data_IF_238908616789
#
_entry.id   IF_238908616789
#
_cell.length_a   1.000
_cell.length_b   1.000
_cell.length_c   1.000
_cell.angle_alpha   90.00
_cell.angle_beta   90.00
_cell.angle_gamma   90.00
#
_symmetry.space_group_name_H-M   'P 1'
#
loop_
_entity.id
_entity.type
_entity.pdbx_description
1 polymer ?
#
# COMPACT_ATOMS: atom_id res chain seq x y z
N UNK A 1 -11.90 -9.53 4.54
CA UNK A 1 -11.11 -10.85 4.98
C UNK A 1 -10.87 -11.80 3.73
N UNK A 2 -11.44 -12.02 2.85
CA UNK A 2 -11.42 -12.48 1.48
C UNK A 2 -10.59 -12.23 0.55
N UNK A 3 -10.30 -11.03 0.36
CA UNK A 3 -9.33 -10.45 -1.00
C UNK A 3 -7.94 -10.12 -0.09
N UNK A 4 -7.43 -10.25 1.31
CA UNK A 4 -6.22 -9.64 1.79
C UNK A 4 -5.83 -11.91 2.27
N UNK A 5 -6.48 -12.87 2.05
CA UNK A 5 -6.15 -14.11 1.94
C UNK A 5 -5.83 -14.37 0.33
N UNK A 6 -6.32 -13.92 -0.60
CA UNK A 6 -5.70 -13.96 -1.66
C UNK A 6 -4.28 -13.43 -2.08
N UNK A 7 -4.31 -12.42 -1.77
CA UNK A 7 -2.90 -11.48 -2.03
C UNK A 7 -2.00 -12.36 -1.07
N UNK A 8 -2.19 -12.83 0.62
CA UNK A 8 -1.17 -13.84 1.02
C UNK A 8 -1.14 -14.92 0.43
N UNK A 9 -1.74 -15.47 -0.35
CA UNK A 9 -1.65 -16.94 -1.05
C UNK A 9 -0.61 -16.95 -2.10
N UNK A 10 -1.11 -15.53 -2.78
CA UNK A 10 -0.26 -15.28 -3.83
C UNK A 10 1.17 -14.88 -3.67
N UNK A 11 1.25 -14.09 -2.76
CA UNK A 11 2.82 -13.60 -2.13
C UNK A 11 2.92 -15.07 -1.64
N UNK A 12 3.05 -15.97 -1.15
CA UNK A 12 3.49 -17.21 -0.62
C UNK A 12 4.17 -18.17 -1.62
N UNK A 13 3.08 -17.99 -2.91
CA UNK A 13 3.25 -19.02 -4.47
C UNK A 13 4.66 -18.18 -5.26
N UNK A 14 4.48 -17.07 -5.24
CA UNK A 14 5.09 -15.67 -5.61
C UNK A 14 6.60 -16.08 -4.91
N UNK A 15 6.88 -15.96 -3.83
CA UNK A 15 7.97 -16.36 -2.71
C UNK A 15 8.63 -17.73 -2.89
N UNK A 16 8.32 -18.43 -3.24
CA UNK A 16 8.66 -20.10 -3.36
C UNK A 16 8.95 -20.14 -4.64
N UNK A 17 8.06 -19.55 -5.81
CA UNK A 17 8.77 -19.65 -6.93
C UNK A 17 10.05 -18.70 -7.29
N UNK A 18 10.09 -17.77 -6.49
CA UNK A 18 11.15 -17.06 -6.60
C UNK A 18 12.85 -17.33 -6.39
N UNK A 19 12.42 -18.21 -4.63
CA UNK A 19 13.65 -18.75 -4.51
C UNK A 19 13.88 -19.97 -5.03
N UNK A 20 13.33 -21.17 -5.45
CA UNK A 20 13.51 -21.69 -6.80
C UNK A 20 14.38 -21.12 -7.53
N UNK A 21 13.87 -20.11 -8.40
CA UNK A 21 14.71 -19.61 -9.77
C UNK A 21 16.22 -19.13 -9.00
N UNK A 22 16.18 -18.22 -7.82
CA UNK A 22 17.64 -17.92 -7.34
C UNK A 22 18.48 -19.19 -7.38
N UNK A 23 17.42 -20.45 -6.75
CA UNK A 23 18.66 -21.52 -6.54
C UNK A 23 19.37 -22.15 -7.72
N UNK A 24 18.32 -22.31 -8.72
CA UNK A 24 18.98 -22.36 -10.47
C UNK A 24 19.51 -21.08 -11.11
N UNK A 25 19.67 -19.70 -10.78
CA UNK A 25 20.21 -18.93 -10.59
C UNK A 25 21.42 -18.86 -10.35
N UNK A 26 21.78 -19.38 -9.22
CA UNK A 26 23.52 -19.73 -8.78
C UNK A 26 23.90 -20.74 -9.07
N UNK A 27 22.84 -22.04 -9.78
CA UNK A 27 23.93 -22.86 -9.84
C UNK A 27 24.29 -22.81 -11.68
N UNK A 28 23.72 -21.75 -12.07
CA UNK A 28 24.02 -21.64 -13.68
C UNK A 28 25.53 -20.39 -13.15
N UNK A 29 24.94 -19.60 -12.44
CA UNK A 29 25.97 -18.30 -12.35
C UNK A 29 27.35 -18.61 -11.68
N UNK A 30 27.51 -19.78 -11.01
CA UNK A 30 28.56 -20.08 -10.17
C UNK A 30 28.77 -19.00 -8.60
N UNK A 31 29.23 -19.69 -7.37
CA UNK A 31 29.39 -18.94 -6.44
C UNK A 31 30.08 -17.46 -6.78
N UNK A 32 31.47 -17.85 -7.34
CA UNK A 32 32.17 -16.99 -7.12
C UNK A 32 32.26 -15.46 -7.94
N UNK A 33 30.67 -15.51 -8.74
CA UNK A 33 30.51 -14.78 -9.55
C UNK A 33 29.74 -13.42 -8.86
N UNK A 34 29.51 -12.31 -9.11
CA UNK A 34 29.19 -11.10 -8.83
C UNK A 34 27.67 -11.72 -8.94
N UNK A 35 27.24 -11.95 -10.29
CA UNK A 35 25.69 -12.57 -10.11
C UNK A 35 25.40 -14.14 -9.40
N UNK A 36 26.44 -14.32 -8.91
CA UNK A 36 25.96 -15.38 -8.06
C UNK A 36 26.14 -15.16 -6.66
N UNK A 37 26.75 -14.21 -6.17
CA UNK A 37 26.61 -13.27 -4.87
C UNK A 37 24.86 -12.86 -4.57
N UNK A 38 24.57 -12.00 -5.60
CA UNK A 38 23.61 -12.06 -5.82
C UNK A 38 22.27 -12.18 -5.28
N UNK A 39 22.44 -14.02 -6.23
CA UNK A 39 21.15 -14.63 -6.05
C UNK A 39 21.62 -15.64 -4.44
N UNK A 40 22.76 -15.54 -3.93
CA UNK A 40 22.96 -16.11 -2.60
C UNK A 40 21.85 -15.33 -1.80
N UNK A 41 22.31 -13.80 -2.04
CA UNK A 41 21.79 -13.01 -0.88
C UNK A 41 20.34 -12.68 -1.11
N UNK A 42 19.51 -13.01 -1.76
CA UNK A 42 18.24 -12.73 -2.22
C UNK A 42 17.71 -14.41 -2.17
N UNK A 43 18.45 -15.85 -1.73
CA UNK A 43 17.83 -16.80 -0.86
C UNK A 43 17.97 -18.09 -1.90
N UNK A 44 19.10 -17.99 -2.63
CA UNK A 44 19.69 -19.01 -3.72
C UNK A 44 20.03 -20.15 -2.46
N UNK A 45 20.60 -20.02 -1.29
CA UNK A 45 21.41 -20.89 -0.17
C UNK A 45 20.23 -21.76 0.87
N UNK A 46 19.79 -22.52 -0.53
CA UNK A 46 18.85 -24.15 0.26
C UNK A 46 19.83 -25.30 0.93
N UNK A 47 19.20 -25.32 2.22
CA UNK A 47 17.92 -25.26 3.21
C UNK A 47 17.87 -24.20 4.24
N UNK A 48 19.64 -23.49 4.42
CA UNK A 48 19.59 -22.96 5.80
C UNK A 48 18.79 -21.38 6.04
N UNK A 49 18.68 -20.48 5.01
CA UNK A 49 18.18 -19.34 4.93
C UNK A 49 16.63 -19.37 4.28
N UNK A 50 15.83 -20.61 4.42
CA UNK A 50 14.97 -20.96 3.56
C UNK A 50 13.58 -20.15 4.84
N UNK A 51 13.41 -20.42 5.82
CA UNK A 51 12.35 -19.66 6.71
C UNK A 51 12.52 -18.56 6.67
N UNK A 52 13.52 -17.88 7.42
CA UNK A 52 13.45 -16.52 7.32
C UNK A 52 13.29 -15.30 5.97
N UNK A 53 14.15 -15.76 5.15
CA UNK A 53 14.15 -14.70 3.62
C UNK A 53 12.77 -15.66 2.92
N UNK A 54 12.15 -16.74 3.06
CA UNK A 54 10.80 -17.12 2.53
C UNK A 54 9.68 -16.05 3.11
N UNK A 55 9.91 -15.45 4.57
CA UNK A 55 8.86 -14.45 5.23
C UNK A 55 9.09 -13.25 4.53
N UNK A 56 10.49 -12.89 4.53
CA UNK A 56 10.73 -11.71 4.07
C UNK A 56 9.88 -11.43 2.68
N UNK A 57 10.36 -12.15 1.91
CA UNK A 57 9.96 -12.63 0.58
C UNK A 57 8.06 -12.20 0.54
N UNK A 58 7.95 -12.89 1.55
CA UNK A 58 5.98 -13.02 1.58
C UNK A 58 5.74 -11.37 2.13
N UNK A 59 6.32 -10.76 2.77
CA UNK A 59 6.00 -10.01 3.19
C UNK A 59 6.45 -8.86 2.51
N UNK A 60 7.11 -8.58 1.34
CA UNK A 60 7.20 -7.38 0.04
C UNK A 60 6.29 -7.70 -0.46
N UNK A 61 6.03 -9.14 -1.40
CA UNK A 61 5.15 -9.24 -2.32
C UNK A 61 3.98 -8.99 -2.20
N UNK A 62 3.52 -9.18 -0.78
CA UNK A 62 1.86 -8.89 -0.28
C UNK A 62 1.87 -7.46 -0.14
N UNK A 63 2.60 -6.59 0.30
CA UNK A 63 2.73 -5.16 0.84
C UNK A 63 2.80 -5.01 -0.91
N UNK A 64 3.37 -5.36 -1.78
CA UNK A 64 3.66 -4.58 -2.82
C UNK A 64 1.98 -4.60 -3.75
N UNK A 65 1.59 -5.68 -3.34
CA UNK A 65 0.11 -5.97 -4.19
C UNK A 65 -0.86 -5.23 -3.52
N UNK A 66 -0.58 -5.04 -2.50
CA UNK A 66 -1.74 -4.27 -1.33
C UNK A 66 -1.65 -3.06 -2.18
N UNK A 67 -0.25 -2.48 -2.32
CA UNK A 67 -0.25 -0.90 -2.96
C UNK A 67 -1.07 -0.67 -3.78
N UNK A 68 -0.39 -1.90 -5.01
CA UNK A 68 -0.84 -1.87 -5.78
C UNK A 68 -2.73 -1.83 -6.42
N UNK A 69 -3.21 -2.50 -5.26
CA UNK A 69 -4.40 -2.69 -5.53
C UNK A 69 -5.30 -1.18 -5.09
N UNK A 70 -4.41 -0.28 -4.06
CA UNK A 70 -4.91 0.80 -3.55
C UNK A 70 -4.51 1.96 -4.75
N UNK A 71 -3.75 1.85 -5.46
CA UNK A 71 -3.05 2.78 -6.28
C UNK A 71 -4.29 2.81 -7.60
N UNK A 72 -4.60 1.41 -7.76
CA UNK A 72 -5.66 0.98 -8.80
C UNK A 72 -6.96 1.37 -8.41
N UNK A 73 -7.54 1.70 -7.28
CA UNK A 73 -8.58 2.17 -6.79
C UNK A 73 -8.39 3.96 -6.52
N UNK A 74 -7.50 4.30 -6.26
CA UNK A 74 -7.44 5.98 -6.42
C UNK A 74 -7.55 6.53 -7.95
N UNK A 75 -6.52 5.79 -9.15
CA UNK A 75 -7.21 6.06 -10.38
C UNK A 75 -8.04 5.66 -10.58
N UNK A 76 -9.09 4.85 -10.21
CA UNK A 76 -10.68 4.60 -10.46
C UNK A 76 -10.95 5.78 -10.00
N UNK A 77 -10.78 5.96 -9.22
CA UNK A 77 -11.64 7.66 -8.36
C UNK A 77 -11.59 8.69 -8.75
N UNK A 78 -10.26 8.75 -9.64
CA UNK A 78 -9.83 9.71 -10.32
C UNK A 78 -10.59 10.36 -11.48
N UNK A 79 -11.50 9.17 -12.29
CA UNK A 79 -12.01 9.02 -13.54
C UNK A 79 -13.59 9.92 -13.19
N UNK A 80 -13.92 10.04 -11.77
CA UNK A 80 -15.28 10.94 -11.17
C UNK A 80 -15.14 12.08 -11.91
N UNK A 81 -13.79 13.10 -11.98
CA UNK A 81 -13.72 13.98 -12.31
C UNK A 81 -13.98 14.18 -13.93
N UNK A 82 -13.40 12.97 -14.80
CA UNK A 82 -13.74 13.23 -16.12
C UNK A 82 -15.07 13.71 -16.60
N UNK A 83 -16.15 13.15 -15.37
CA UNK A 83 -17.62 13.13 -15.71
C UNK A 83 -17.69 14.66 -15.52
N UNK A 84 -17.73 15.38 -15.08
CA UNK A 84 -17.80 16.94 -15.18
C UNK A 84 -19.61 17.17 -14.13
N UNK A 85 -19.22 16.89 -13.19
CA UNK A 85 -20.56 16.59 -12.29
C UNK A 85 -21.29 17.19 -11.96
N UNK A 86 -19.93 18.58 -11.59
CA UNK A 86 -20.89 19.86 -11.52
C UNK A 86 -20.36 20.87 -12.70
N UNK A 87 -21.62 21.88 -12.70
CA UNK A 87 -21.14 23.02 -13.67
C UNK A 87 -20.01 23.66 -12.49
N UNK A 88 -18.76 23.90 -13.83
CA UNK A 88 -17.25 24.50 -13.63
C UNK A 88 -17.40 26.01 -13.89
N UNK A 89 -18.34 25.97 -14.77
CA UNK A 89 -19.07 27.97 -15.25
C UNK A 89 -19.17 28.75 -13.86
N UNK A 90 -17.63 29.38 -13.47
CA UNK A 90 -18.11 30.49 -13.06
C UNK A 90 -19.47 31.48 -12.68
N UNK A 91 -19.98 31.75 -13.36
CA UNK A 91 -21.33 32.78 -13.57
C UNK A 91 -22.28 32.32 -12.82
N UNK A 92 -22.51 30.74 -12.95
CA UNK A 92 -23.47 29.50 -12.62
C UNK A 92 -23.78 29.71 -11.37
N UNK A 93 -25.14 30.03 -10.89
CA UNK A 93 -25.48 30.25 -9.18
C UNK A 93 -26.88 29.28 -9.23
N UNK A 94 -26.51 28.20 -8.13
CA UNK A 94 -27.21 27.10 -7.97
C UNK A 94 -28.77 27.64 -6.93
N UNK A 95 -30.30 27.04 -7.89
CA UNK A 95 -31.42 27.68 -6.82
C UNK A 95 -31.64 26.51 -6.06
N UNK A 96 -31.98 26.75 -5.23
CA UNK A 96 -32.86 24.98 -4.51
C UNK A 96 -33.29 23.93 -5.52
N UNK A 97 -33.85 24.70 -6.36
CA UNK A 97 -34.45 23.49 -7.39
C UNK A 97 -33.58 22.91 -8.09
N UNK A 98 -32.44 23.58 -8.70
CA UNK A 98 -31.02 23.34 -8.93
C UNK A 98 -30.49 21.86 -8.64
N UNK A 99 -30.55 22.47 -7.27
CA UNK A 99 -30.16 21.22 -5.92
C UNK A 99 -30.61 19.67 -6.50
N UNK A 100 -31.93 19.90 -6.11
CA UNK A 100 -33.11 18.75 -6.33
C UNK A 100 -32.48 18.24 -7.56
N UNK A 101 -32.78 18.39 -8.55
CA UNK A 101 -32.10 17.87 -9.92
C UNK A 101 -31.21 17.52 -9.76
N UNK A 102 -29.86 18.20 -9.31
CA UNK A 102 -28.84 17.45 -9.02
C UNK A 102 -28.47 16.22 -8.17
N UNK A 103 -29.20 16.44 -7.16
CA UNK A 103 -29.50 15.18 -6.01
C UNK A 103 -29.88 13.88 -6.92
N UNK A 104 -31.06 14.11 -7.76
CA UNK A 104 -31.86 13.21 -8.59
C UNK A 104 -30.69 12.28 -9.69
N UNK A 105 -29.93 13.14 -9.75
CA UNK A 105 -28.96 13.07 -11.33
C UNK A 105 -27.53 12.05 -10.31
N UNK A 106 -27.38 12.38 -9.23
CA UNK A 106 -26.48 11.81 -8.55
C UNK A 106 -26.50 10.50 -7.78
N UNK A 107 -28.04 10.37 -7.63
CA UNK A 107 -28.79 8.95 -6.82
C UNK A 107 -28.94 7.98 -8.21
N UNK A 108 -28.98 8.39 -9.26
CA UNK A 108 -28.78 7.65 -10.75
C UNK A 108 -27.37 7.28 -10.83
N UNK A 109 -26.24 8.40 -10.84
CA UNK A 109 -25.08 7.77 -11.05
C UNK A 109 -24.18 6.83 -10.34
N UNK A 110 -24.81 6.69 -8.74
CA UNK A 110 -24.43 5.92 -8.02
C UNK A 110 -25.13 4.58 -8.36
N UNK A 111 -26.17 4.57 -9.12
CA UNK A 111 -26.52 2.89 -9.67
C UNK A 111 -25.76 2.46 -10.40
N UNK A 112 -24.48 3.36 -11.44
CA UNK A 112 -24.03 3.06 -12.18
C UNK A 112 -22.77 2.87 -11.92
N UNK A 113 -22.09 4.07 -11.38
CA UNK A 113 -20.47 4.64 -10.79
C UNK A 113 -20.43 4.00 -9.35
N UNK A 114 -19.68 2.72 -8.60
CA UNK A 114 -19.31 3.74 -7.56
C UNK A 114 -18.24 4.55 -7.02
N UNK A 115 -18.56 5.87 -7.26
CA UNK A 115 -17.32 6.80 -7.04
C UNK A 115 -17.75 7.90 -5.41
N UNK A 116 -16.52 8.09 -4.73
CA UNK A 116 -17.08 8.27 -3.49
C UNK A 116 -17.38 10.01 -3.55
N UNK A 117 -16.72 10.68 -5.22
CA UNK A 117 -16.88 12.03 -5.62
C UNK A 117 -18.92 12.65 -5.40
N UNK A 118 -19.39 11.24 -5.62
CA UNK A 118 -21.15 11.29 -5.95
C UNK A 118 -21.51 11.29 -5.06
N UNK A 119 -20.76 10.31 -3.97
CA UNK A 119 -21.46 10.20 -2.66
C UNK A 119 -21.62 11.39 -2.09
N UNK A 120 -20.07 12.73 -1.82
CA UNK A 120 -20.02 13.51 -1.51
C UNK A 120 -20.90 14.43 -1.62
N UNK A 121 -20.96 14.64 -3.50
CA UNK A 121 -22.11 16.04 -3.66
C UNK A 121 -23.61 15.13 -3.35
N UNK A 122 -23.95 14.01 -3.56
CA UNK A 122 -25.65 13.39 -2.83
C UNK A 122 -25.20 14.27 -1.49
N UNK A 123 -24.62 13.95 -0.80
CA UNK A 123 -24.65 14.35 1.01
C UNK A 123 -24.79 16.02 0.99
N UNK A 124 -24.04 16.80 -0.32
CA UNK A 124 -23.86 17.94 -0.10
C UNK A 124 -25.51 18.78 0.29
N UNK A 125 -26.11 17.96 -1.27
CA UNK A 125 -27.33 18.52 -1.88
C UNK A 125 -28.46 18.06 -0.84
N UNK A 126 -28.54 16.42 0.45
CA UNK A 126 -28.91 16.79 0.94
C UNK A 126 -29.03 17.30 2.52
N UNK A 127 -28.41 17.49 2.77
CA UNK A 127 -27.64 18.31 4.16
C UNK A 127 -28.10 20.00 3.24
N UNK A 128 -27.94 20.30 2.34
CA UNK A 128 -28.74 22.27 1.84
C UNK A 128 -30.20 22.07 1.88
N UNK A 129 -30.66 20.91 1.24
CA UNK A 129 -32.44 20.35 1.22
C UNK A 129 -32.88 20.86 2.76
N UNK A 130 -32.12 20.02 3.93
CA UNK A 130 -32.70 20.03 5.03
C UNK A 130 -32.69 21.55 6.03
N UNK A 131 -31.21 21.74 5.88
CA UNK A 131 -31.13 22.65 6.57
C UNK A 131 -31.02 24.46 6.16
N UNK A 132 -30.91 24.24 4.42
CA UNK A 132 -30.84 25.55 4.11
C UNK A 132 -29.87 26.21 4.74
N UNK A 133 -28.41 25.87 5.16
CA UNK A 133 -27.62 26.60 5.27
C UNK A 133 -26.27 26.38 4.65
N UNK A 134 -25.76 27.10 4.18
CA UNK A 134 -24.21 26.97 3.23
C UNK A 134 -23.69 26.58 3.87
N UNK A 135 -22.99 27.19 5.26
CA UNK A 135 -22.38 27.19 6.02
C UNK A 135 -21.81 25.64 6.94
N UNK A 136 -23.02 25.26 7.28
CA UNK A 136 -23.75 23.81 7.30
C UNK A 136 -23.16 22.96 6.51
N UNK A 137 -23.77 23.18 5.22
CA UNK A 137 -22.88 21.99 3.97
C UNK A 137 -21.09 22.24 3.74
N UNK A 138 -20.60 23.30 4.17
CA UNK A 138 -19.36 23.40 4.12
C UNK A 138 -18.73 22.57 4.88
N UNK A 139 -19.36 23.16 6.72
CA UNK A 139 -18.77 21.75 7.38
C UNK A 139 -19.05 20.34 7.32
N UNK A 140 -20.30 20.06 6.71
CA UNK A 140 -20.41 18.51 6.33
C UNK A 140 -19.35 18.33 5.53
N UNK A 141 -18.88 19.01 4.49
CA UNK A 141 -18.39 18.60 3.44
C UNK A 141 -16.65 18.11 3.61
N UNK A 142 -16.20 19.03 4.37
CA UNK A 142 -15.22 19.03 4.72
C UNK A 142 -15.08 18.11 6.44
N UNK A 143 -15.66 17.82 6.87
CA UNK A 143 -16.36 16.79 7.83
C UNK A 143 -16.24 15.46 7.30
N UNK A 144 -16.99 15.38 6.19
CA UNK A 144 -17.08 13.96 4.91
C UNK A 144 -15.70 13.64 4.69
N UNK A 145 -14.94 14.90 4.07
CA UNK A 145 -13.51 14.34 3.12
C UNK A 145 -12.59 13.92 4.29
N UNK A 146 -12.42 14.57 5.76
CA UNK A 146 -11.72 14.08 6.55
C UNK A 146 -12.60 12.81 6.96
N UNK A 147 -13.03 12.37 6.63
CA UNK A 147 -13.48 10.78 7.20
C UNK A 147 -13.24 9.36 6.57
N UNK A 148 -13.34 10.02 4.93
CA UNK A 148 -13.31 9.17 3.69
C UNK A 148 -11.36 9.27 4.00
N UNK A 149 -10.56 10.15 4.04
CA UNK A 149 -9.02 10.45 4.19
C UNK A 149 -8.78 9.22 5.42
N UNK A 150 -9.23 9.49 6.71
CA UNK A 150 -9.25 8.94 7.24
C UNK A 150 -9.81 6.81 7.67
N UNK A 151 -10.69 6.77 6.81
CA UNK A 151 -10.94 5.41 6.34
C UNK A 151 -9.61 4.72 5.15
N UNK A 152 -9.65 5.57 4.46
CA UNK A 152 -8.59 5.10 3.72
C UNK A 152 -6.94 4.94 4.21
N UNK A 153 -7.08 5.96 5.02
CA UNK A 153 -5.42 5.41 5.98
C UNK A 153 -5.60 4.15 6.75
N UNK A 154 -7.04 3.80 7.66
CA UNK A 154 -7.21 2.55 8.43
C UNK A 154 -6.76 1.73 7.64
N UNK A 155 -7.34 1.62 6.64
CA UNK A 155 -7.11 0.14 5.41
C UNK A 155 -5.61 0.06 4.60
N UNK A 156 -4.73 0.98 5.47
CA UNK A 156 -2.98 0.74 5.13
C UNK A 156 -2.78 0.25 6.36
N UNK A 157 -3.13 -0.11 7.45
CA UNK A 157 -2.79 -0.80 8.09
C UNK A 157 -1.73 -1.65 8.16
N UNK A 158 -2.00 -2.77 7.13
CA UNK A 158 -1.34 -3.74 6.42
C UNK A 158 -0.02 -3.49 5.90
N UNK A 159 -0.08 -2.38 5.35
CA UNK A 159 0.68 -2.55 4.31
C UNK A 159 2.23 -1.73 5.58
N UNK A 160 1.83 -0.61 6.61
CA UNK A 160 2.37 0.03 7.27
C UNK A 160 2.96 -1.06 8.20
N UNK A 161 2.58 -2.23 8.92
CA UNK A 161 2.61 -3.34 9.44
C UNK A 161 3.78 -4.02 8.83
N UNK A 162 3.58 -4.60 7.60
CA UNK A 162 4.50 -5.31 6.52
C UNK A 162 5.93 -4.46 6.70
N UNK A 163 5.63 -3.03 6.02
CA UNK A 163 6.96 -2.06 6.02
C UNK A 163 7.97 -2.57 7.24
N UNK A 164 7.12 -2.32 8.48
CA UNK A 164 7.62 -2.28 10.07
C UNK A 164 8.24 -3.46 10.66
N UNK A 165 7.44 -4.84 9.96
CA UNK A 165 8.01 -6.49 10.40
C UNK A 165 9.46 -6.56 9.78
N UNK A 166 9.62 -6.65 8.64
CA UNK A 166 10.95 -6.42 7.53
C UNK A 166 12.18 -6.39 8.35
N UNK A 167 12.12 -5.29 9.05
CA UNK A 167 13.58 -5.35 9.75
C UNK A 167 13.27 -6.21 10.82
N UNK A 168 12.58 -6.54 11.59
CA UNK A 168 12.30 -7.11 12.47
C UNK A 168 12.77 -8.64 12.07
N UNK A 169 12.27 -9.29 11.00
CA UNK A 169 12.39 -10.59 10.32
C UNK A 169 13.95 -10.76 10.31
N UNK A 170 14.59 -9.69 9.40
CA UNK A 170 15.90 -10.04 9.43
C UNK A 170 16.88 -10.01 10.31
N UNK A 171 16.27 -9.15 11.43
CA UNK A 171 17.13 -9.26 12.60
C UNK A 171 17.27 -10.52 13.57
N UNK A 172 15.97 -11.34 13.57
CA UNK A 172 15.79 -12.41 13.98
C UNK A 172 16.35 -13.38 12.74
N UNK A 173 16.46 -13.24 11.78
CA UNK A 173 17.14 -14.20 11.20
C UNK A 173 18.66 -13.75 11.12
N UNK A 174 19.33 -12.90 11.56
CA UNK A 174 20.91 -12.02 12.38
C UNK A 174 20.83 -13.12 13.29
N UNK A 175 20.25 -12.99 14.65
CA UNK A 175 20.32 -13.73 15.62
C UNK A 175 20.36 -15.41 15.96
N UNK A 176 19.37 -16.07 14.66
CA UNK A 176 19.53 -17.38 14.96
C UNK A 176 20.62 -17.75 14.03
N UNK A 177 21.14 -16.94 13.01
CA UNK A 177 22.77 -16.85 12.52
C UNK A 177 24.12 -17.29 13.15
N UNK A 178 24.03 -15.99 13.79
CA UNK A 178 24.88 -15.89 15.00
C UNK A 178 24.81 -16.83 15.99
N UNK A 179 23.64 -17.17 16.39
CA UNK A 179 23.69 -18.51 17.37
C UNK A 179 24.28 -19.81 17.09
N UNK A 180 23.96 -20.07 15.55
CA UNK A 180 24.33 -21.32 14.86
C UNK A 180 25.59 -21.60 15.04
N UNK A 181 26.44 -19.68 15.09
CA UNK A 181 27.98 -19.69 14.33
C UNK A 181 28.67 -19.83 15.98
N UNK A 182 27.93 -19.95 16.91
CA UNK A 182 28.18 -19.98 18.37
C UNK A 182 28.32 -21.02 18.67
N UNK A 183 27.32 -21.74 18.58
CA UNK A 183 27.09 -23.10 18.71
C UNK A 183 28.41 -24.08 18.57
N UNK A 184 29.06 -23.66 17.29
CA UNK A 184 30.10 -24.36 16.25
C UNK A 184 31.34 -24.47 16.87
N UNK A 185 31.62 -22.76 18.00
CA UNK A 185 33.10 -22.38 18.06
C UNK A 185 33.81 -23.23 18.91
N UNK A 186 33.42 -24.07 19.75
CA UNK A 186 34.45 -24.79 20.07
C UNK A 186 34.74 -25.90 19.51
N UNK A 187 34.60 -26.19 18.41
CA UNK A 187 35.00 -26.72 17.62
C UNK A 187 35.77 -26.40 16.34
N UNK A 188 36.09 -24.43 16.27
CA UNK A 188 36.19 -23.75 15.17
C UNK A 188 38.19 -23.77 14.80
N UNK A 189 39.00 -24.87 15.62
CA UNK A 189 39.97 -25.44 15.15
C UNK A 189 39.98 -26.69 13.96
N UNK A 190 38.95 -26.74 13.20
CA UNK A 190 38.57 -27.72 12.21
C UNK A 190 38.12 -26.84 11.11
N UNK A 191 39.07 -27.10 9.79
CA UNK A 191 38.89 -25.76 8.77
C UNK A 191 37.58 -25.97 7.94
N UNK A 192 36.71 -27.45 8.60
CA UNK A 192 35.50 -27.32 7.54
C UNK A 192 34.30 -26.68 8.63
N UNK A 193 34.43 -26.49 9.98
CA UNK A 193 33.49 -25.80 11.04
C UNK A 193 33.62 -24.93 11.01
N UNK A 194 34.92 -24.26 10.77
CA UNK A 194 35.11 -22.67 10.56
C UNK A 194 34.24 -22.46 9.21
N UNK A 195 34.77 -22.65 7.85
CA UNK A 195 33.77 -22.40 6.82
C UNK A 195 32.15 -23.07 7.31
N UNK A 196 32.02 -23.78 8.33
CA UNK A 196 30.42 -23.30 8.47
C UNK A 196 29.81 -22.66 9.29
N UNK A 197 30.66 -21.81 9.97
CA UNK A 197 30.56 -20.83 11.11
C UNK A 197 30.53 -19.47 10.10
N UNK A 198 31.50 -19.55 9.49
CA UNK A 198 31.82 -18.39 8.52
C UNK A 198 30.10 -18.16 7.42
N UNK A 199 30.02 -19.30 6.68
CA UNK A 199 28.67 -19.39 5.74
C UNK A 199 27.62 -18.81 6.70
N UNK A 200 27.41 -19.28 8.07
CA UNK A 200 26.33 -19.05 9.00
C UNK A 200 26.35 -17.78 8.92
N UNK A 201 26.97 -16.94 9.50
CA UNK A 201 27.25 -15.46 9.79
C UNK A 201 26.66 -14.70 8.05
N UNK A 202 27.51 -15.19 7.17
CA UNK A 202 26.98 -14.10 6.05
C UNK A 202 25.59 -14.54 5.38
N UNK A 203 25.62 -15.48 5.90
CA UNK A 203 23.46 -15.73 5.21
C UNK A 203 23.02 -15.04 6.34
N UNK A 204 23.31 -14.72 7.70
CA UNK A 204 23.00 -13.83 8.66
C UNK A 204 22.56 -12.34 8.25
N UNK A 205 23.75 -11.72 8.14
CA UNK A 205 24.13 -10.46 7.58
C UNK A 205 23.12 -10.45 6.29
N UNK A 206 23.01 -11.56 5.19
CA UNK A 206 22.34 -10.55 3.88
C UNK A 206 20.87 -11.17 4.23
N UNK A 207 20.38 -11.49 5.09
CA UNK A 207 19.11 -11.58 5.47
C UNK A 207 18.48 -10.31 5.59
N UNK A 208 19.50 -10.16 6.81
CA UNK A 208 19.09 -7.92 7.63
C UNK A 208 18.97 -7.47 6.43
N UNK A 209 20.37 -7.66 5.55
CA UNK A 209 20.86 -6.26 4.22
C UNK A 209 19.17 -6.09 3.17
N UNK A 210 19.13 -7.45 2.72
CA UNK A 210 17.59 -7.72 2.21
C UNK A 210 16.59 -7.62 2.84
N UNK A 211 15.95 -7.49 3.91
CA UNK A 211 14.80 -7.22 4.67
C UNK A 211 15.14 -5.27 4.82
N UNK A 212 15.65 -4.69 5.11
CA UNK A 212 16.80 -3.10 5.46
C UNK A 212 16.34 -2.72 3.94
N UNK A 213 16.84 -3.18 2.88
CA UNK A 213 16.37 -2.59 1.27
C UNK A 213 15.11 -2.98 1.15
N UNK A 214 14.16 -3.98 1.13
CA UNK A 214 13.13 -4.08 0.94
C UNK A 214 11.47 -3.25 2.04
N UNK A 215 12.14 -3.14 2.94
CA UNK A 215 11.42 -2.26 4.19
C UNK A 215 11.64 -1.05 3.36
N UNK A 216 12.85 -0.65 2.82
CA UNK A 216 12.98 0.91 2.47
C UNK A 216 12.32 1.46 1.07
N UNK A 217 12.51 0.46 0.30
CA UNK A 217 11.27 0.07 -0.99
C UNK A 217 9.88 0.23 -0.69
N UNK A 218 9.93 -0.82 0.15
CA UNK A 218 8.00 -1.03 0.09
C UNK A 218 7.38 0.39 0.90
N UNK A 219 8.40 1.41 2.13
CA UNK A 219 8.13 2.50 2.61
C UNK A 219 8.21 3.30 1.78
N UNK A 220 8.94 3.67 0.84
CA UNK A 220 8.69 4.53 -0.26
C UNK A 220 7.25 4.73 -1.20
N UNK A 221 7.06 3.31 -1.66
CA UNK A 221 5.77 3.42 -2.68
C UNK A 221 4.48 3.64 -1.33
N UNK A 222 4.87 3.19 0.22
CA UNK A 222 3.86 3.47 0.99
C UNK A 222 3.33 5.02 1.12
N UNK A 223 4.32 5.82 1.40
CA UNK A 223 4.40 7.09 0.95
C UNK A 223 3.76 8.06 -0.02
N UNK A 224 4.57 7.32 -1.18
CA UNK A 224 3.77 7.67 -2.31
C UNK A 224 2.47 7.47 -2.84
N UNK A 225 1.46 6.16 -1.84
CA UNK A 225 0.22 5.90 -1.64
C UNK A 225 -0.37 6.83 -1.36
N UNK A 226 0.13 7.44 0.15
CA UNK A 226 -0.33 7.91 1.14
C UNK A 226 -0.28 9.88 0.51
N UNK A 227 0.55 10.11 -0.02
CA UNK A 227 0.59 11.07 -1.19
C UNK A 227 -0.73 11.51 -1.69
N UNK A 228 -0.73 10.21 -2.56
CA UNK A 228 -1.72 10.24 -3.85
C UNK A 228 -3.67 9.99 -2.99
N UNK A 229 -3.63 9.31 -2.10
CA UNK A 229 -5.12 9.57 -0.94
C UNK A 229 -5.50 10.66 -0.54
N UNK A 230 -4.21 11.51 0.07
CA UNK A 230 -4.53 12.97 0.41
C UNK A 230 -4.89 14.14 -0.85
N UNK A 231 -4.00 13.65 -2.15
CA UNK A 231 -4.20 14.78 -2.96
C UNK A 231 -5.55 14.29 -3.35
N UNK A 232 -5.99 13.06 -3.60
CA UNK A 232 -7.20 12.20 -4.29
C UNK A 232 -8.31 13.19 -3.30
N UNK A 233 -8.36 13.15 -1.81
CA UNK A 233 -9.67 14.03 -0.63
C UNK A 233 -9.50 15.18 -0.82
N UNK A 234 -8.86 15.91 -0.98
CA UNK A 234 -8.38 17.12 -0.98
C UNK A 234 -9.08 17.97 -2.47
N UNK A 235 -8.61 17.52 -3.32
CA UNK A 235 -9.16 17.53 -4.81
C UNK A 235 -10.48 17.27 -4.54
N UNK A 236 -10.99 16.59 -4.02
CA UNK A 236 -12.52 15.91 -3.91
C UNK A 236 -13.43 17.41 -2.99
N UNK A 237 -13.00 17.80 -2.19
CA UNK A 237 -13.11 18.70 -1.13
C UNK A 237 -13.27 19.69 -2.18
N UNK A 238 -11.97 20.22 -2.69
CA UNK A 238 -12.61 21.71 -3.09
C UNK A 238 -13.47 21.78 -4.37
N UNK A 239 -13.04 20.92 -5.05
CA UNK A 239 -14.23 20.45 -5.98
C UNK A 239 -15.69 20.77 -5.28
N UNK A 240 -16.06 20.23 -4.71
CA UNK A 240 -17.37 20.00 -4.47
C UNK A 240 -17.61 21.49 -3.54
N UNK A 241 -16.44 22.07 -2.66
CA UNK A 241 -16.66 23.98 -2.33
C UNK A 241 -16.52 24.21 -3.20
N UNK A 242 -16.17 24.09 -4.16
CA UNK A 242 -16.07 25.89 -5.38
C UNK A 242 -16.93 25.43 -6.15
N UNK A 243 -17.37 24.31 -6.97
CA UNK A 243 -18.76 24.18 -8.19
C UNK A 243 -19.81 23.80 -7.61
N UNK A 244 -20.14 23.33 -5.92
CA UNK A 244 -21.59 23.57 -5.33
C UNK A 244 -21.46 24.86 -4.48
N UNK A 245 -20.73 24.82 -3.67
CA UNK A 245 -21.09 25.19 -2.12
C UNK A 245 -21.09 26.47 -2.42
N UNK A 246 -20.19 27.57 -2.78
CA UNK A 246 -19.50 28.54 -2.70
C UNK A 246 -20.65 29.23 -4.45
N UNK A 247 -21.59 28.46 -4.79
CA UNK A 247 -22.68 28.31 -6.00
C UNK A 247 -23.95 28.47 -5.49
N UNK A 248 -24.12 28.15 -4.04
CA UNK A 248 -25.44 28.13 -3.42
C UNK A 248 -25.90 29.01 -3.33
N UNK A 249 -27.44 29.62 -3.57
CA UNK A 249 -28.01 30.87 -3.62
C UNK A 249 -29.60 30.22 -2.29
N UNK A 250 -29.71 31.46 -1.42
CA UNK A 250 -31.07 30.87 -1.05
C UNK A 250 -32.31 31.35 -1.35
N UNK A 251 -31.99 32.46 -2.28
CA UNK A 251 -33.29 33.27 -2.73
C UNK A 251 -33.76 32.15 -3.65
#
# INVERSE_FOLDING_TARGET
MQKNLKYVVIAVLGSAILLVLFFFGLKAAGENSILGRLFLMLGGHLPHSLAHQFLIWIAFIWGMLEIRDRIQKIQHEKKAFDLHLLPEEEHWVMSPDDVNELKIKMIDLEKKHDYQLIQLIKKACTKFRADKSISDVMNMVSAQAKINLAYAESNQTVIRYLAWSMPALGFIGTIFGIGASLSLADKAADPEVLHQITNNMYVAFDNTLIALAFSIILLYYYNELQAQEDQLHRRSEEYVLENLVNRLNLE
#
